data_IF_514082888804
#
_entry.id   IF_514082888804
#
_cell.length_a   1.000
_cell.length_b   1.000
_cell.length_c   1.000
_cell.angle_alpha   90.00
_cell.angle_beta   90.00
_cell.angle_gamma   90.00
#
_symmetry.space_group_name_H-M   'P 1'
#
loop_
_entity.id
_entity.type
_entity.pdbx_description
1 polymer ?
#
# COMPACT_ATOMS: atom_id res chain seq x y z
N UNK A 1 23.17 51.39 -23.01
CA UNK A 1 24.46 50.75 -22.61
C UNK A 1 24.01 49.79 -21.55
N UNK A 2 24.74 48.20 -21.81
CA UNK A 2 24.52 46.98 -20.97
C UNK A 2 23.40 47.12 -19.78
N UNK A 3 22.69 45.83 -20.14
CA UNK A 3 21.91 45.24 -18.86
C UNK A 3 23.75 44.06 -18.80
N UNK A 4 22.86 43.94 -17.43
CA UNK A 4 24.14 43.42 -16.10
C UNK A 4 23.18 41.69 -16.24
N UNK A 5 23.85 40.88 -17.31
CA UNK A 5 23.44 39.23 -16.61
C UNK A 5 23.88 38.72 -15.49
N UNK A 6 23.22 38.78 -14.35
CA UNK A 6 24.16 38.31 -13.17
C UNK A 6 23.70 36.30 -13.37
N UNK A 7 24.95 35.79 -14.02
CA UNK A 7 24.84 34.22 -13.98
C UNK A 7 25.42 33.58 -12.72
N UNK A 8 24.19 34.00 -12.27
CA UNK A 8 24.83 33.38 -10.12
C UNK A 8 25.55 31.95 -10.80
N UNK A 9 26.06 31.46 -10.38
CA UNK A 9 27.06 30.06 -10.19
C UNK A 9 26.59 29.48 -8.66
N UNK A 10 25.38 28.73 -8.55
CA UNK A 10 25.02 28.19 -7.46
C UNK A 10 25.92 27.45 -6.69
N UNK A 11 26.34 27.68 -5.50
CA UNK A 11 27.51 26.66 -4.74
C UNK A 11 26.89 25.41 -4.73
N UNK A 12 28.13 24.48 -4.36
CA UNK A 12 27.84 23.01 -4.51
C UNK A 12 26.65 22.46 -3.21
N UNK A 13 26.63 23.78 -2.05
CA UNK A 13 25.63 23.23 -0.89
C UNK A 13 24.38 24.21 -1.36
N UNK A 14 24.13 24.74 -2.09
CA UNK A 14 23.27 25.16 -2.83
C UNK A 14 22.03 24.64 -3.81
N UNK A 15 22.83 23.80 -4.35
CA UNK A 15 22.50 22.73 -5.73
C UNK A 15 22.37 21.63 -4.63
N UNK A 16 23.06 21.05 -3.52
CA UNK A 16 22.73 20.02 -2.60
C UNK A 16 21.49 20.03 -1.79
N UNK A 17 21.29 21.32 -1.14
CA UNK A 17 19.95 21.21 -0.99
C UNK A 17 18.86 21.74 -2.00
N UNK A 18 18.97 22.41 -2.85
CA UNK A 18 17.53 22.05 -3.57
C UNK A 18 17.54 20.91 -4.34
N UNK A 19 18.73 19.96 -4.26
CA UNK A 19 18.45 18.33 -4.53
C UNK A 19 17.75 17.58 -3.18
N UNK A 20 17.76 17.83 -2.31
CA UNK A 20 17.39 17.58 -0.71
C UNK A 20 15.71 17.89 -1.13
N UNK A 21 15.53 19.24 -1.31
CA UNK A 21 13.94 19.79 -1.38
C UNK A 21 13.38 19.34 -2.29
N UNK A 22 13.84 19.01 -3.73
CA UNK A 22 12.86 17.79 -4.39
C UNK A 22 12.81 16.69 -4.21
N UNK A 23 13.59 15.69 -3.34
CA UNK A 23 13.46 14.74 -2.87
C UNK A 23 11.90 14.21 -1.60
N UNK A 24 12.22 15.82 -1.16
CA UNK A 24 11.19 15.81 0.53
C UNK A 24 9.44 15.76 -0.58
N UNK A 25 9.47 16.59 -2.01
CA UNK A 25 8.39 16.65 -2.71
C UNK A 25 8.07 15.21 -3.04
N UNK A 26 8.80 14.99 -3.79
CA UNK A 26 8.73 13.50 -4.44
C UNK A 26 9.17 12.56 -4.12
N UNK A 27 8.75 11.19 -4.45
CA UNK A 27 9.10 10.30 -4.38
C UNK A 27 10.29 9.17 -5.07
N UNK A 28 10.57 9.54 -6.21
CA UNK A 28 11.51 9.66 -6.60
C UNK A 28 11.84 10.77 -8.22
N UNK A 29 13.32 10.82 -8.78
CA UNK A 29 13.28 11.74 -9.85
C UNK A 29 12.37 11.38 -10.89
N UNK A 30 11.58 10.43 -11.58
CA UNK A 30 11.29 9.30 -12.31
C UNK A 30 9.65 10.50 -12.01
N UNK A 31 9.84 10.25 -11.11
CA UNK A 31 7.97 10.69 -10.76
C UNK A 31 8.15 12.22 -10.85
N UNK A 32 8.99 12.92 -10.22
CA UNK A 32 8.76 14.48 -11.35
C UNK A 32 9.40 14.95 -12.22
N UNK A 33 10.12 14.14 -12.71
CA UNK A 33 9.80 14.02 -14.91
C UNK A 33 8.89 13.91 -15.55
N UNK A 34 8.05 12.84 -15.05
CA UNK A 34 6.82 12.46 -15.58
C UNK A 34 5.72 13.40 -15.40
N UNK A 35 5.72 14.38 -14.42
CA UNK A 35 4.79 15.15 -14.04
C UNK A 35 5.32 16.56 -14.34
N UNK A 36 6.79 17.02 -15.01
CA UNK A 36 6.48 17.64 -15.54
C UNK A 36 6.41 17.80 -17.23
N UNK A 37 6.55 16.71 -17.81
CA UNK A 37 5.97 16.15 -19.18
C UNK A 37 5.02 16.22 -19.21
N UNK A 38 4.11 16.07 -18.51
CA UNK A 38 2.74 16.01 -18.30
C UNK A 38 2.33 17.24 -18.65
N UNK A 39 2.73 18.27 -17.51
CA UNK A 39 2.24 19.53 -17.32
C UNK A 39 2.51 20.27 -18.64
N UNK A 40 3.45 19.86 -19.30
CA UNK A 40 4.34 20.45 -20.47
C UNK A 40 3.10 20.38 -21.71
N UNK A 41 2.16 19.05 -21.71
CA UNK A 41 1.33 18.32 -22.39
C UNK A 41 -0.18 18.84 -21.75
N UNK A 42 -0.37 19.31 -20.79
CA UNK A 42 -1.65 20.48 -20.89
C UNK A 42 -1.85 21.70 -21.15
N UNK A 43 -0.40 22.27 -21.11
CA UNK A 43 -0.37 24.12 -20.99
C UNK A 43 -0.36 23.44 -23.15
N UNK A 44 0.25 22.61 -23.58
CA UNK A 44 -0.15 22.43 -24.94
C UNK A 44 -1.10 22.42 -25.65
N UNK A 45 -1.72 21.33 -24.79
CA UNK A 45 -3.62 21.30 -25.20
C UNK A 45 -4.47 21.57 -24.97
N UNK A 46 -4.21 22.51 -23.49
CA UNK A 46 -5.32 23.42 -22.73
C UNK A 46 -4.75 24.83 -22.85
N UNK A 47 -3.34 25.20 -22.82
CA UNK A 47 -3.03 26.25 -22.84
C UNK A 47 -2.58 26.79 -21.14
N UNK A 48 -1.51 27.75 -21.41
CA UNK A 48 -1.02 28.02 -20.22
C UNK A 48 -1.88 28.47 -18.76
N UNK A 49 -3.30 28.79 -18.77
CA UNK A 49 -4.17 28.94 -17.72
C UNK A 49 -4.44 27.20 -17.04
N UNK A 50 -4.06 27.04 -15.88
CA UNK A 50 -4.41 25.90 -15.39
C UNK A 50 -5.32 25.74 -14.76
N UNK A 51 -6.27 27.11 -14.72
CA UNK A 51 -7.98 26.63 -14.74
C UNK A 51 -8.68 26.28 -15.86
N UNK A 52 -8.45 25.95 -16.88
CA UNK A 52 -9.31 25.67 -17.72
C UNK A 52 -8.16 24.16 -17.81
N UNK A 53 -7.28 23.37 -16.99
CA UNK A 53 -6.64 21.94 -16.75
C UNK A 53 -7.88 21.05 -16.39
N UNK A 54 -8.41 19.82 -17.20
CA UNK A 54 -8.94 19.31 -16.52
C UNK A 54 -8.44 18.34 -15.00
N UNK A 55 -9.03 18.43 -14.14
CA UNK A 55 -8.36 17.29 -13.13
C UNK A 55 -7.60 16.56 -13.42
N UNK A 56 -7.77 15.51 -14.32
CA UNK A 56 -6.91 14.54 -14.83
C UNK A 56 -7.03 14.31 -16.34
N UNK A 57 -6.14 14.19 -17.04
CA UNK A 57 -6.18 13.63 -18.39
C UNK A 57 -5.57 12.10 -18.88
N UNK A 58 -6.31 11.17 -18.63
CA UNK A 58 -5.23 10.02 -18.30
C UNK A 58 -4.32 9.75 -19.74
N UNK A 59 -4.94 9.87 -21.20
CA UNK A 59 -4.41 10.10 -22.44
C UNK A 59 -2.78 10.44 -22.27
N UNK A 60 -2.96 12.05 -21.88
CA UNK A 60 -1.49 12.62 -21.64
C UNK A 60 -0.34 12.41 -20.35
N UNK A 61 -1.36 11.27 -19.29
CA UNK A 61 -0.42 10.93 -18.01
C UNK A 61 0.36 9.77 -18.82
N UNK A 62 -0.79 9.09 -19.51
CA UNK A 62 -0.30 7.31 -20.03
C UNK A 62 1.38 8.09 -20.77
N UNK A 63 0.79 8.96 -21.64
CA UNK A 63 2.05 9.48 -22.62
C UNK A 63 3.27 9.63 -21.92
N UNK A 64 3.14 10.68 -20.79
CA UNK A 64 3.94 11.28 -20.17
C UNK A 64 5.03 10.41 -19.36
N UNK A 65 3.82 9.12 -18.85
CA UNK A 65 4.50 8.23 -17.69
C UNK A 65 5.56 6.97 -18.69
N UNK A 66 5.07 7.02 -20.28
CA UNK A 66 5.79 6.01 -21.11
C UNK A 66 7.56 6.73 -21.70
N UNK A 67 6.83 8.47 -21.42
CA UNK A 67 8.16 8.86 -22.18
C UNK A 67 9.50 8.67 -20.68
N UNK A 68 9.36 8.75 -19.67
CA UNK A 68 9.56 8.81 -18.74
C UNK A 68 10.15 6.82 -18.58
N UNK A 69 9.13 6.31 -19.15
CA UNK A 69 9.55 5.17 -19.41
C UNK A 69 10.93 4.18 -19.34
N UNK A 70 11.61 3.56 -18.30
CA UNK A 70 12.68 2.99 -18.19
C UNK A 70 12.71 1.81 -19.39
N UNK A 71 13.65 1.45 -19.29
CA UNK A 71 13.75 -0.41 -20.61
C UNK A 71 12.79 -0.49 -20.88
N UNK A 72 11.93 -0.85 -20.07
CA UNK A 72 10.01 -1.22 -20.23
C UNK A 72 8.88 -0.19 -21.40
N UNK A 73 9.84 0.06 -22.38
CA UNK A 73 8.63 0.85 -22.92
C UNK A 73 6.91 0.23 -22.98
N UNK A 74 5.91 0.84 -22.42
CA UNK A 74 4.86 0.67 -22.47
C UNK A 74 4.46 0.11 -20.92
N UNK A 75 5.47 0.21 -19.70
CA UNK A 75 5.18 -0.14 -18.33
C UNK A 75 4.44 1.35 -18.25
N UNK A 76 3.49 1.64 -17.42
CA UNK A 76 2.99 3.14 -16.83
C UNK A 76 4.01 3.05 -15.47
N UNK A 77 4.83 4.08 -15.16
CA UNK A 77 5.35 4.24 -13.57
C UNK A 77 4.46 4.82 -12.69
N UNK A 78 4.39 3.58 -11.10
CA UNK A 78 3.84 3.25 -10.22
C UNK A 78 2.28 2.81 -10.13
N UNK A 79 2.22 2.45 -11.15
CA UNK A 79 1.51 1.18 -11.86
C UNK A 79 1.75 -0.06 -12.10
N UNK A 80 1.00 -1.12 -10.95
CA UNK A 80 1.46 -2.79 -11.62
C UNK A 80 1.04 -3.18 -12.78
N UNK A 81 0.58 -4.43 -13.15
CA UNK A 81 0.18 -4.80 -14.67
C UNK A 81 -1.44 -4.95 -13.94
N UNK A 82 -2.03 -4.05 -13.83
CA UNK A 82 -3.16 -3.63 -13.40
C UNK A 82 -4.39 -3.81 -14.55
N UNK A 83 -5.16 -4.26 -14.83
CA UNK A 83 -5.76 -4.76 -15.74
C UNK A 83 -7.11 -3.75 -16.39
N UNK A 84 -7.66 -2.95 -15.15
CA UNK A 84 -8.30 -1.77 -15.11
C UNK A 84 -7.37 -0.90 -14.85
N UNK A 85 -6.51 0.19 -15.90
CA UNK A 85 -6.29 1.44 -15.51
C UNK A 85 -6.87 2.80 -15.18
N UNK A 86 -8.13 2.27 -16.18
CA UNK A 86 -9.11 3.42 -15.81
C UNK A 86 -9.62 3.45 -14.37
N UNK A 87 -10.10 2.50 -13.73
CA UNK A 87 -10.84 2.50 -12.40
C UNK A 87 -9.88 2.75 -11.79
N UNK A 88 -8.37 2.22 -11.67
CA UNK A 88 -7.93 2.50 -10.86
C UNK A 88 -7.24 3.78 -10.21
N UNK A 89 -7.57 4.51 -11.81
CA UNK A 89 -6.75 6.12 -11.34
C UNK A 89 -8.15 6.86 -11.37
N UNK A 90 -8.93 6.26 -11.56
CA UNK A 90 -10.48 7.66 -11.77
C UNK A 90 -11.20 7.27 -10.12
N UNK A 91 -10.58 6.30 -9.73
CA UNK A 91 -11.41 5.57 -8.45
C UNK A 91 -12.80 4.91 -8.81
N UNK A 92 -13.20 4.30 -10.02
CA UNK A 92 -14.17 3.46 -10.41
C UNK A 92 -14.26 2.34 -9.55
N UNK A 93 -14.77 1.96 -8.81
CA UNK A 93 -14.83 0.43 -7.98
C UNK A 93 -14.72 -0.59 -9.12
N UNK A 94 -13.43 -1.68 -8.61
CA UNK A 94 -12.76 -2.32 -9.56
C UNK A 94 -13.52 -3.77 -10.07
N UNK A 95 -13.99 -3.92 -10.86
CA UNK A 95 -14.54 -5.03 -11.41
C UNK A 95 -13.50 -6.21 -10.84
N UNK A 96 -13.71 -7.11 -10.44
CA UNK A 96 -12.64 -8.09 -9.51
C UNK A 96 -11.41 -8.85 -11.10
N UNK A 97 -10.39 -8.38 -10.91
CA UNK A 97 -9.20 -8.98 -11.91
C UNK A 97 -8.61 -10.71 -11.59
N UNK A 98 -9.54 -11.31 -12.34
CA UNK A 98 -9.66 -12.77 -11.80
C UNK A 98 -8.38 -13.32 -12.89
N UNK A 99 -6.90 -12.66 -12.92
CA UNK A 99 -5.53 -13.26 -13.74
C UNK A 99 -4.60 -13.20 -13.34
N UNK A 100 -4.56 -14.53 -12.02
CA UNK A 100 -3.13 -15.55 -12.24
C UNK A 100 -3.63 -16.44 -11.57
N UNK A 101 -3.66 -17.72 -12.39
CA UNK A 101 -3.94 -18.91 -12.13
C UNK A 101 -2.87 -19.81 -10.80
N UNK A 102 -1.87 -19.11 -10.78
CA UNK A 102 -0.38 -19.29 -10.00
C UNK A 102 -0.58 -18.89 -8.31
N UNK A 103 -1.16 -17.95 -8.22
CA UNK A 103 -1.38 -17.20 -6.83
C UNK A 103 -2.88 -17.82 -5.97
N UNK A 104 -3.55 -17.81 -6.61
CA UNK A 104 -4.86 -18.52 -5.82
C UNK A 104 -5.04 -19.71 -5.31
N UNK A 105 -4.66 -20.91 -6.29
CA UNK A 105 -4.10 -22.18 -5.87
C UNK A 105 -3.44 -22.05 -4.09
N UNK A 106 -2.12 -21.42 -3.98
CA UNK A 106 -1.04 -21.22 -3.11
C UNK A 106 -1.64 -20.82 -1.79
N UNK A 107 -2.86 -19.60 -2.09
CA UNK A 107 -3.60 -19.20 -0.57
C UNK A 107 -4.75 -19.63 -0.18
N UNK A 108 -5.39 -20.70 -1.10
CA UNK A 108 -6.61 -21.78 -0.87
C UNK A 108 -5.83 -22.57 -0.05
N UNK A 109 -4.44 -23.45 -0.16
CA UNK A 109 -4.24 -24.59 0.57
C UNK A 109 -3.75 -23.39 2.19
N UNK A 110 -2.97 -22.71 1.95
CA UNK A 110 -2.72 -22.14 3.43
C UNK A 110 -3.95 -21.38 3.84
N UNK A 111 -5.17 -21.06 3.27
CA UNK A 111 -5.97 -20.89 3.79
C UNK A 111 -6.65 -22.05 4.61
N UNK A 112 -6.93 -23.32 4.12
CA UNK A 112 -7.21 -24.64 4.03
C UNK A 112 -6.79 -25.02 5.57
N UNK A 113 -5.33 -24.86 5.52
CA UNK A 113 -4.18 -25.53 6.78
C UNK A 113 -4.32 -24.18 8.15
N UNK A 114 -4.50 -23.12 7.54
CA UNK A 114 -4.70 -22.16 8.93
C UNK A 114 -6.22 -22.59 9.39
N UNK A 115 -7.35 -22.30 9.01
CA UNK A 115 -8.69 -23.19 9.64
C UNK A 115 -8.20 -24.22 10.18
N UNK A 116 -8.01 -25.39 9.73
CA UNK A 116 -7.48 -26.56 10.38
C UNK A 116 -6.69 -26.43 11.80
N UNK A 117 -5.77 -25.25 11.99
CA UNK A 117 -4.91 -25.24 12.87
C UNK A 117 -5.66 -24.36 14.18
N UNK A 118 -6.55 -23.61 13.48
CA UNK A 118 -7.47 -23.11 13.98
C UNK A 118 -8.79 -23.70 15.12
N UNK A 119 -8.88 -24.53 14.25
CA UNK A 119 -10.21 -25.80 14.91
C UNK A 119 -10.03 -26.71 15.71
N UNK A 120 -8.39 -26.87 15.33
CA UNK A 120 -7.46 -27.36 16.65
C UNK A 120 -7.17 -26.78 17.93
N UNK A 121 -6.73 -26.02 17.61
CA UNK A 121 -6.36 -25.06 18.83
C UNK A 121 -8.20 -24.08 19.49
N UNK A 122 -9.05 -24.02 19.31
CA UNK A 122 -9.80 -23.56 19.79
C UNK A 122 -10.88 -25.10 20.52
N UNK A 123 -10.22 -26.12 20.31
CA UNK A 123 -10.89 -27.45 20.71
C UNK A 123 -9.79 -27.69 22.01
N UNK A 124 -8.39 -28.02 22.14
CA UNK A 124 -7.83 -28.11 22.58
C UNK A 124 -8.22 -26.83 24.09
N UNK A 125 -8.50 -25.62 24.07
CA UNK A 125 -8.35 -24.47 24.86
C UNK A 125 -9.77 -24.85 25.46
N UNK A 126 -10.84 -25.09 24.95
CA UNK A 126 -12.05 -25.70 25.60
C UNK A 126 -11.92 -26.88 26.55
N UNK A 127 -11.19 -27.75 26.13
CA UNK A 127 -10.88 -28.88 26.69
C UNK A 127 -9.85 -28.82 28.40
N UNK A 128 -8.54 -27.93 27.74
CA UNK A 128 -8.20 -27.23 28.76
C UNK A 128 -8.73 -26.44 30.25
N UNK A 129 -9.84 -25.45 29.58
CA UNK A 129 -10.76 -24.48 30.55
C UNK A 129 -11.54 -25.65 31.51
N UNK A 130 -12.28 -26.94 30.68
CA UNK A 130 -13.33 -27.99 31.00
C UNK A 130 -12.06 -28.73 32.33
N UNK A 131 -11.06 -29.21 32.13
CA UNK A 131 -9.86 -29.95 33.03
C UNK A 131 -9.47 -28.64 34.19
N UNK A 132 -9.65 -27.19 33.96
CA UNK A 132 -9.00 -26.37 35.27
C UNK A 132 -10.52 -26.57 36.06
N UNK A 133 -11.72 -26.49 35.53
CA UNK A 133 -12.92 -25.97 35.83
C UNK A 133 -13.36 -27.14 37.17
N UNK A 134 -12.96 -28.71 36.38
CA UNK A 134 -12.96 -30.23 37.21
C UNK A 134 -11.91 -30.28 38.09
N UNK A 135 -10.82 -29.86 38.09
CA UNK A 135 -10.00 -29.81 39.00
C UNK A 135 -10.40 -28.85 40.15
N UNK A 136 -11.09 -27.60 39.98
CA UNK A 136 -11.17 -26.61 40.83
C UNK A 136 -12.72 -26.77 41.69
N UNK A 137 -12.95 -27.65 41.01
CA UNK A 137 -14.43 -28.14 41.88
C UNK A 137 -14.03 -29.27 42.57
N UNK A 138 -12.82 -30.27 42.63
CA UNK A 138 -12.77 -31.14 43.22
C UNK A 138 -12.06 -30.65 44.60
N UNK A 139 -10.83 -29.52 44.14
CA UNK A 139 -10.52 -28.73 44.95
C UNK A 139 -11.28 -28.48 46.69
N UNK A 140 -12.36 -27.55 46.08
CA UNK A 140 -13.21 -27.09 46.44
C UNK A 140 -14.46 -27.95 47.52
N UNK A 141 -14.33 -28.85 46.56
CA UNK A 141 -15.21 -30.18 47.95
C UNK A 141 -14.49 -30.88 49.04
N UNK A 142 -12.28 -30.78 48.44
CA UNK A 142 -12.32 -31.49 49.60
C UNK A 142 -11.94 -30.67 50.58
N UNK A 143 -12.16 -29.25 50.58
CA UNK A 143 -12.23 -28.01 51.32
C UNK A 143 -13.19 -28.12 52.15
N UNK A 144 -14.11 -28.31 51.83
CA UNK A 144 -15.82 -28.66 52.22
C UNK A 144 -15.64 -29.60 53.32
N UNK A 145 -15.03 -30.76 52.99
CA UNK A 145 -15.10 -31.74 53.49
C UNK A 145 -14.12 -31.57 55.31
N UNK A 146 -12.43 -31.09 54.83
CA UNK A 146 -12.16 -30.87 55.61
C UNK A 146 -13.07 -29.65 56.89
N UNK A 147 -13.82 -28.80 56.66
CA UNK A 147 -13.99 -27.82 57.26
C UNK A 147 -15.00 -28.50 57.78
N UNK A 148 -16.15 -29.69 57.79
CA UNK A 148 -17.01 -29.95 58.49
C UNK A 148 -16.47 -31.38 59.34
N UNK A 149 -15.06 -31.28 59.06
CA UNK A 149 -14.58 -32.65 60.16
C UNK A 149 -14.41 -32.06 61.47
N UNK A 150 -13.29 -30.33 61.39
CA UNK A 150 -13.24 -29.37 62.17
C UNK A 150 -13.91 -28.97 63.57
N UNK A 151 -15.64 -29.22 63.18
CA UNK A 151 -16.90 -28.70 64.18
C UNK A 151 -17.47 -29.91 64.86
N UNK A 152 -16.58 -31.12 65.60
CA UNK A 152 -16.86 -31.50 66.12
C UNK A 152 -15.83 -31.65 66.90
#
# INVERSE_FOLDING_TARGET
>A
MAVAAETGQKTFCQRQKDVQQQKDEWVDQRSYDTFEIYKGYLVEKYGEDDTQHPRFDEPLWSRASQETGGKNKGKLYGLSNISDLLGFITGTQSTSCDSSSCGHERQNSEIQRLNKIIKELVKEKENEKAEKEKEKTEKEAMLERIASIGHC
#
